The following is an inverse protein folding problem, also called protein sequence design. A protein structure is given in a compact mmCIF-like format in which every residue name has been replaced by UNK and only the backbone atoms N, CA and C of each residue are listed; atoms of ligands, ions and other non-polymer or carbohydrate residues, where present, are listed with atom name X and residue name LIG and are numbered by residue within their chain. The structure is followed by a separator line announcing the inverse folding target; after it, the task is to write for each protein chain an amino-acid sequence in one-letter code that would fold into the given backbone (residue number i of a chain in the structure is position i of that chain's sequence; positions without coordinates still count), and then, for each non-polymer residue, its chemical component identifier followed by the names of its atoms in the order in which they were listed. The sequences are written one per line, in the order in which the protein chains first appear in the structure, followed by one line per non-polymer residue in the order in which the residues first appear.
data_IF_098117639282
#
_entry.id   IF_098117639282
#
_cell.length_a   1.000
_cell.length_b   1.000
_cell.length_c   1.000
_cell.angle_alpha   90.00
_cell.angle_beta   90.00
_cell.angle_gamma   90.00
#
_symmetry.space_group_name_H-M   'P 1'
#
loop_
_entity.id
_entity.type
_entity.pdbx_description
1 polymer ?
#
# COMPACT_ATOMS: atom_id res chain seq x y z
N UNK A 1 -22.01 -6.51 16.64
CA UNK A 1 -21.58 -6.66 15.11
C UNK A 1 -19.56 -7.17 15.13
N UNK A 2 -20.20 -8.65 14.11
CA UNK A 2 -18.45 -9.04 14.38
C UNK A 2 -17.75 -9.24 13.41
N UNK A 3 -18.08 -8.52 12.36
CA UNK A 3 -17.23 -8.24 11.06
C UNK A 3 -17.37 -7.17 10.54
N UNK A 4 -16.19 -6.30 9.37
CA UNK A 4 -16.15 -5.42 8.94
C UNK A 4 -17.36 -5.27 8.10
N UNK A 5 -17.42 -3.91 7.59
CA UNK A 5 -18.60 -3.53 6.44
C UNK A 5 -18.12 -4.41 4.85
N UNK A 6 -18.58 -4.61 3.93
CA UNK A 6 -18.27 -5.07 3.05
C UNK A 6 -17.34 -4.57 1.78
N UNK A 7 -17.78 -3.33 1.73
CA UNK A 7 -17.11 -2.68 0.86
C UNK A 7 -15.71 -2.75 1.82
N UNK A 8 -15.89 -2.54 3.12
CA UNK A 8 -14.07 -2.46 3.39
C UNK A 8 -13.31 -3.49 3.28
N UNK A 9 -14.11 -4.46 3.14
CA UNK A 9 -13.59 -5.94 3.17
C UNK A 9 -12.94 -5.99 1.44
N UNK A 10 -13.79 -5.74 0.66
CA UNK A 10 -13.58 -5.61 -1.21
C UNK A 10 -12.40 -4.60 -1.23
N UNK A 11 -12.37 -3.43 -0.45
CA UNK A 11 -11.10 -2.47 -0.95
C UNK A 11 -9.92 -2.85 -0.07
N UNK A 12 -9.92 -3.43 1.49
CA UNK A 12 -8.74 -4.44 1.68
C UNK A 12 -7.80 -5.03 0.61
N UNK A 13 -8.93 -6.17 0.28
CA UNK A 13 -8.26 -7.28 -0.99
C UNK A 13 -7.93 -6.61 -2.11
N UNK A 14 -8.21 -5.46 -2.70
CA UNK A 14 -8.08 -4.75 -3.48
C UNK A 14 -6.69 -3.97 -3.42
N UNK A 15 -6.60 -3.25 -2.19
CA UNK A 15 -5.50 -2.50 -1.89
C UNK A 15 -4.34 -3.70 -1.42
N UNK A 16 -4.73 -4.21 -0.79
CA UNK A 16 -3.33 -5.62 -0.57
C UNK A 16 -2.81 -6.43 -1.94
N UNK A 17 -3.94 -6.48 -2.84
CA UNK A 17 -3.39 -7.08 -4.17
C UNK A 17 -2.40 -5.88 -4.88
N UNK A 18 -2.99 -4.64 -5.45
CA UNK A 18 -2.45 -3.62 -5.66
C UNK A 18 -0.95 -2.93 -4.98
N UNK A 19 -0.95 -2.70 -3.75
CA UNK A 19 -0.15 -2.62 -3.07
C UNK A 19 1.86 -3.52 -3.47
N UNK A 20 0.52 -5.00 -2.86
CA UNK A 20 1.61 -5.92 -3.50
C UNK A 20 2.29 -6.18 -4.88
N UNK A 21 1.49 -6.22 -5.84
CA UNK A 21 2.09 -5.84 -7.37
C UNK A 21 3.12 -4.49 -7.32
N UNK A 22 2.53 -3.51 -6.57
CA UNK A 22 3.51 -2.43 -6.90
C UNK A 22 4.95 -2.54 -6.24
N UNK A 23 4.68 -2.64 -4.84
CA UNK A 23 5.95 -3.06 -4.05
C UNK A 23 6.86 -3.86 -5.09
N UNK A 24 6.37 -4.93 -5.77
CA UNK A 24 7.49 -6.35 -6.39
C UNK A 24 7.61 -5.64 -7.94
N UNK A 25 6.70 -4.31 -8.84
CA UNK A 25 7.10 -4.34 -9.76
C UNK A 25 8.22 -2.84 -9.60
N UNK A 26 8.35 -2.29 -8.35
CA UNK A 26 9.26 -1.33 -7.86
C UNK A 26 10.90 -2.06 -7.48
N UNK A 27 10.71 -3.15 -6.59
CA UNK A 27 12.23 -4.07 -6.65
C UNK A 27 12.22 -5.05 -7.63
N UNK A 28 11.56 -4.75 -8.50
CA UNK A 28 11.82 -6.30 -9.40
C UNK A 28 12.37 -6.35 -10.86
N UNK A 29 11.41 -4.84 -11.15
CA UNK A 29 10.87 -4.40 -12.66
C UNK A 29 11.40 -3.47 -12.96
N UNK A 30 12.00 -2.58 -11.67
CA UNK A 30 12.12 -0.75 -12.37
C UNK A 30 13.34 -0.84 -11.65
N UNK A 31 13.70 -1.06 -10.29
CA UNK A 31 15.37 -0.90 -9.89
C UNK A 31 16.49 -1.56 -10.84
N UNK A 32 15.74 -3.07 -11.35
CA UNK A 32 17.15 -3.78 -12.49
C UNK A 32 17.56 -3.10 -13.25
N UNK A 33 16.22 -2.27 -13.94
CA UNK A 33 16.51 -1.60 -15.84
C UNK A 33 17.14 -0.09 -15.18
N UNK A 34 17.96 -0.15 -16.03
CA UNK A 34 18.54 1.17 -15.92
C UNK A 34 17.81 1.75 -16.73
N UNK A 35 17.77 3.21 -16.52
CA UNK A 35 17.19 4.21 -17.27
C UNK A 35 17.33 4.89 -18.46
N UNK A 36 18.54 4.21 -19.27
CA UNK A 36 18.55 4.38 -20.31
C UNK A 36 17.85 3.06 -21.37
N UNK A 37 17.51 2.20 -20.61
CA UNK A 37 16.68 0.88 -21.45
C UNK A 37 14.88 1.63 -21.35
N UNK A 38 14.92 1.64 -22.77
CA UNK A 38 13.32 1.96 -23.12
C UNK A 38 12.24 1.33 -22.53
N UNK A 39 12.60 0.22 -22.08
CA UNK A 39 11.49 -0.76 -21.53
C UNK A 39 11.50 -1.08 -20.09
N UNK A 40 12.41 0.24 -19.27
CA UNK A 40 11.31 0.71 -17.83
C UNK A 40 10.26 1.78 -17.97
N UNK A 41 10.52 2.15 -19.14
CA UNK A 41 8.73 2.94 -19.91
C UNK A 41 7.80 2.41 -19.30
N UNK A 42 7.52 1.13 -19.63
CA UNK A 42 6.32 0.67 -19.81
C UNK A 42 5.87 -0.41 -18.10
N UNK A 43 7.38 -0.72 -17.55
CA UNK A 43 7.39 -1.29 -16.02
C UNK A 43 6.96 0.21 -15.67
N UNK A 44 6.95 1.73 -15.47
CA UNK A 44 7.12 3.14 -15.23
C UNK A 44 5.58 3.25 -14.90
N UNK A 45 5.06 3.02 -16.63
CA UNK A 45 4.02 3.19 -16.57
C UNK A 45 3.09 2.67 -15.94
N UNK A 46 3.08 1.04 -15.76
CA UNK A 46 2.04 0.43 -15.27
C UNK A 46 2.37 0.64 -13.52
N UNK A 47 3.80 1.09 -13.37
CA UNK A 47 3.72 1.45 -11.48
C UNK A 47 3.01 2.51 -11.06
N UNK A 48 3.35 3.89 -12.32
CA UNK A 48 2.46 4.82 -11.82
C UNK A 48 1.13 5.18 -11.58
N UNK A 49 0.50 4.18 -12.98
CA UNK A 49 -1.29 3.79 -12.73
C UNK A 49 -1.13 3.34 -11.42
N UNK A 50 -0.65 2.49 -11.25
CA UNK A 50 -1.38 1.54 -10.14
C UNK A 50 -0.97 2.24 -8.85
N UNK A 51 0.28 3.74 -9.00
CA UNK A 51 0.35 4.52 -7.57
C UNK A 51 -0.89 5.13 -7.62
N UNK A 52 -1.88 5.80 -8.44
CA UNK A 52 -2.65 6.28 -8.57
C UNK A 52 -3.77 5.43 -8.40
N UNK A 53 -4.28 4.23 -8.78
CA UNK A 53 -5.19 3.61 -8.15
C UNK A 53 -5.47 3.08 -6.63
N UNK A 54 -4.49 2.94 -6.50
CA UNK A 54 -3.97 2.69 -4.84
C UNK A 54 -4.24 4.17 -4.03
N UNK A 55 -4.02 5.51 -4.79
CA UNK A 55 -4.09 6.54 -4.05
C UNK A 55 -5.51 6.44 -3.49
N UNK A 56 -6.31 6.90 -4.88
CA UNK A 56 -8.17 6.54 -5.33
C UNK A 56 -8.42 5.32 -4.65
N UNK A 57 -8.46 4.54 -4.08
CA UNK A 57 -8.85 3.50 -2.93
C UNK A 57 -8.82 3.64 -2.03
N UNK A 58 -7.49 3.95 -1.42
CA UNK A 58 -7.52 4.29 0.16
C UNK A 58 -8.10 5.47 0.65
N UNK A 59 -8.39 6.69 -0.27
CA UNK A 59 -8.78 7.90 -0.36
C UNK A 59 -10.19 7.52 0.10
N UNK A 60 -11.05 6.34 -0.40
CA UNK A 60 -12.60 5.49 -0.76
C UNK A 60 -12.42 5.01 0.51
N UNK A 61 -11.93 4.25 0.51
CA UNK A 61 -11.52 3.17 2.37
C UNK A 61 -11.47 4.35 3.05
N UNK A 62 -10.25 5.73 3.48
CA UNK A 62 -10.69 6.74 4.48
C UNK A 62 -12.00 6.95 4.52
N UNK A 63 -12.64 7.22 3.62
CA UNK A 63 -13.92 7.93 4.13
C UNK A 63 -15.27 6.97 4.35
N UNK A 64 -15.04 5.35 3.83
CA UNK A 64 -16.03 4.43 4.05
C UNK A 64 -15.64 3.79 5.72
N UNK A 65 -14.63 3.80 5.71
CA UNK A 65 -14.36 3.98 7.31
C UNK A 65 -14.72 4.81 7.99
N UNK A 66 -14.71 6.00 7.84
CA UNK A 66 -15.09 7.43 8.49
C UNK A 66 -16.64 7.20 9.06
N UNK A 67 -16.98 6.08 7.48
CA UNK A 67 -19.07 6.38 7.36
C UNK A 67 -19.63 5.32 7.72
N UNK A 68 -18.79 4.35 8.47
CA UNK A 68 -19.34 2.87 8.39
C UNK A 68 -19.28 2.29 10.12
N UNK A 69 -20.24 1.55 10.47
CA UNK A 69 -19.36 1.14 11.95
C UNK A 69 -18.44 -0.03 11.36
N UNK A 70 -17.85 -0.38 12.97
CA UNK A 70 -16.84 -1.15 12.70
C UNK A 70 -16.89 -2.02 13.96
N UNK A 71 -16.34 -3.58 13.63
CA UNK A 71 -16.31 -4.55 14.97
C UNK A 71 -15.47 -3.92 16.00
N UNK A 72 -15.98 -4.25 17.82
CA UNK A 72 -14.73 -3.98 18.45
C UNK A 72 -13.10 -4.58 18.21
N UNK A 73 -12.25 -3.57 18.49
CA UNK A 73 -10.89 -4.25 18.43
C UNK A 73 -10.50 -5.64 18.80
N UNK A 74 -9.91 -6.30 18.35
CA UNK A 74 -9.54 -7.43 18.76
C UNK A 74 -8.63 -7.01 20.05
N UNK A 75 -9.03 -7.97 20.95
CA UNK A 75 -8.32 -7.68 22.71
C UNK A 75 -8.01 -9.09 22.86
N UNK A 76 -6.54 -9.16 23.11
CA UNK A 76 -5.87 -10.21 23.52
C UNK A 76 -5.78 -10.12 25.05
N UNK A 77 -6.03 -9.31 25.74
CA UNK A 77 -5.72 -9.25 27.00
C UNK A 77 -4.86 -8.52 27.38
N UNK A 78 -4.04 -8.02 26.44
CA UNK A 78 -2.29 -7.48 26.77
C UNK A 78 -2.30 -6.43 26.07
N UNK A 79 -2.82 -5.18 27.08
CA UNK A 79 -3.12 -3.50 26.56
C UNK A 79 -1.66 -2.83 25.76
N UNK A 80 -0.73 -3.58 25.82
CA UNK A 80 0.61 -3.10 25.26
C UNK A 80 0.60 -3.35 23.68
N UNK A 81 -0.06 -4.53 23.61
CA UNK A 81 -0.22 -5.30 22.31
C UNK A 81 -1.40 -5.13 21.51
N UNK A 82 -2.72 -4.97 22.33
CA UNK A 82 -3.62 -4.12 21.76
C UNK A 82 -3.06 -2.77 21.07
N UNK A 83 -2.37 -2.31 21.73
CA UNK A 83 -2.18 -0.02 21.07
C UNK A 83 -1.47 -0.89 20.15
N UNK A 84 0.02 -1.72 20.33
CA UNK A 84 0.94 -2.19 19.18
C UNK A 84 0.04 -2.22 17.67
N UNK A 85 -1.13 -2.61 18.15
CA UNK A 85 -1.81 -3.00 16.81
C UNK A 85 -2.54 -2.23 16.22
N UNK A 86 -3.09 -1.21 16.72
CA UNK A 86 -3.66 0.30 16.59
C UNK A 86 -3.02 1.32 15.98
N UNK A 87 -1.48 0.95 16.56
CA UNK A 87 -0.73 2.01 15.96
C UNK A 87 -0.32 1.81 14.53
N UNK A 88 0.07 0.34 14.59
CA UNK A 88 0.48 -0.66 13.29
C UNK A 88 -0.83 -0.64 11.93
N UNK A 89 -2.11 -0.19 12.30
CA UNK A 89 -2.66 -0.22 11.40
C UNK A 89 -2.86 1.56 10.36
N UNK A 90 -2.80 2.26 11.78
CA UNK A 90 -2.23 3.71 11.18
C UNK A 90 -1.08 4.12 11.02
N UNK A 91 -0.11 3.21 10.92
CA UNK A 91 1.50 3.46 10.41
C UNK A 91 0.68 3.23 8.67
N UNK A 92 0.17 2.13 8.65
CA UNK A 92 -0.17 1.73 7.32
C UNK A 92 -0.64 2.72 6.86
N UNK A 93 -1.88 3.61 7.31
CA UNK A 93 -2.51 4.30 6.39
C UNK A 93 -1.36 5.33 6.40
N UNK A 94 -1.10 6.23 7.11
CA UNK A 94 0.15 7.22 6.83
C UNK A 94 1.28 6.75 5.73
N UNK A 95 1.82 5.95 6.05
CA UNK A 95 3.03 5.36 5.08
C UNK A 95 2.39 4.97 3.51
N UNK A 96 1.38 4.21 3.43
CA UNK A 96 0.54 3.92 2.12
C UNK A 96 0.43 6.10 1.38
N UNK A 97 -0.28 6.72 2.30
CA UNK A 97 -0.25 7.83 1.67
C UNK A 97 1.40 8.53 1.45
N UNK A 98 2.03 8.25 2.68
CA UNK A 98 3.74 8.47 2.20
C UNK A 98 4.70 8.54 0.98
N UNK A 99 4.38 6.91 0.78
CA UNK A 99 4.40 6.51 -0.83
C UNK A 99 4.49 6.66 -1.88
N UNK A 100 2.25 7.08 -1.70
CA UNK A 100 1.95 7.52 -2.63
C UNK A 100 2.54 9.10 -3.36
N UNK A 101 2.78 10.02 -2.27
CA UNK A 101 2.98 11.23 -2.04
C UNK A 101 4.44 11.38 -2.57
N UNK A 102 5.32 10.87 -1.93
CA UNK A 102 6.74 10.20 -2.62
C UNK A 102 6.89 10.66 -4.03
N UNK A 103 6.00 8.99 -4.27
CA UNK A 103 5.79 9.01 -5.97
C UNK A 103 5.42 10.03 -6.95
N UNK A 104 4.74 10.27 -6.33
CA UNK A 104 4.09 11.94 -6.78
C UNK A 104 4.68 12.94 -7.47
N UNK A 105 5.86 13.25 -6.23
CA UNK A 105 6.68 14.05 -6.26
C UNK A 105 8.08 14.11 -7.14
N UNK A 106 8.33 12.53 -7.14
CA UNK A 106 8.81 11.90 -8.29
C UNK A 106 8.91 12.09 -9.63
N UNK A 107 7.72 11.84 -10.06
CA UNK A 107 6.70 12.33 -11.22
C UNK A 107 7.01 14.11 -11.66
N UNK A 108 6.26 14.59 -10.60
CA UNK A 108 6.43 16.13 -10.62
C UNK A 108 7.69 16.81 -11.18
N UNK A 109 8.42 16.23 -10.15
CA UNK A 109 10.11 16.61 -10.26
C UNK A 109 11.12 16.13 -11.43
N UNK A 110 10.41 14.90 -12.18
CA UNK A 110 11.62 14.34 -13.02
C UNK A 110 10.61 14.64 -14.33
N UNK A 111 9.74 15.00 -14.52
CA UNK A 111 8.69 15.49 -15.84
C UNK A 111 8.71 14.17 -16.64
N UNK A 112 7.91 13.40 -15.72
CA UNK A 112 8.05 12.02 -16.17
C UNK A 112 6.53 11.67 -16.97
N UNK A 113 5.42 12.55 -16.51
CA UNK A 113 4.14 12.43 -17.58
C UNK A 113 4.30 12.33 -19.10
N UNK A 114 5.29 13.55 -19.87
CA UNK A 114 4.97 13.79 -21.03
C UNK A 114 6.14 12.43 -21.33
N UNK A 115 6.76 11.87 -20.81
CA UNK A 115 8.13 10.74 -21.33
C UNK A 115 7.47 9.42 -21.18
N UNK A 116 6.46 9.47 -19.71
CA UNK A 116 6.16 7.74 -20.01
C UNK A 116 4.80 7.83 -20.50
N UNK A 117 3.78 8.53 -20.36
CA UNK A 117 2.24 8.81 -21.46
C UNK A 117 1.90 9.63 -22.51
N UNK A 118 2.86 10.60 -22.56
CA UNK A 118 2.99 11.44 -24.11
C UNK A 118 4.17 10.75 -25.01
N UNK A 119 4.75 10.05 -25.22
CA UNK A 119 5.62 9.67 -25.54
C UNK A 119 6.52 10.74 -26.13
N UNK A 120 6.79 11.67 -25.69
CA UNK A 120 7.95 12.57 -25.87
C UNK A 120 9.33 12.15 -26.51
N UNK A 121 9.68 11.11 -25.68
CA UNK A 121 11.18 10.84 -26.38
C UNK A 121 12.40 11.48 -25.84
N UNK A 122 11.96 12.19 -24.84
CA UNK A 122 12.80 12.87 -23.99
C UNK A 122 13.72 11.22 -23.06
N UNK A 123 14.88 11.55 -22.39
CA UNK A 123 15.18 10.55 -21.66
C UNK A 123 15.23 10.92 -20.04
N UNK A 124 15.06 9.26 -19.53
CA UNK A 124 14.37 9.17 -18.14
C UNK A 124 15.44 10.18 -17.52
N UNK A 125 15.09 11.06 -16.25
CA UNK A 125 15.80 11.41 -15.16
C UNK A 125 16.42 10.43 -14.69
N UNK A 126 18.11 10.83 -14.07
CA UNK A 126 18.77 10.32 -13.34
C UNK A 126 18.21 10.17 -11.74
N UNK A 127 16.91 8.70 -11.18
CA UNK A 127 16.29 9.09 -10.60
C UNK A 127 16.74 8.88 -8.87
N UNK A 128 18.02 8.73 -8.96
CA UNK A 128 19.17 9.12 -7.73
C UNK A 128 19.06 10.76 -7.40
N UNK A 129 19.07 11.56 -8.17
CA UNK A 129 19.51 12.66 -8.01
C UNK A 129 17.97 13.71 -7.30
N UNK A 130 16.80 13.28 -7.95
CA UNK A 130 15.59 13.65 -7.37
C UNK A 130 15.46 13.16 -5.68
N UNK A 131 15.21 14.41 -5.18
CA UNK A 131 15.43 14.58 -3.36
C UNK A 131 14.47 13.49 -2.98
N UNK A 132 12.27 13.34 -3.65
CA UNK A 132 12.62 12.26 -3.21
C UNK A 132 12.61 11.27 -3.30
N UNK A 133 13.21 10.67 -4.23
CA UNK A 133 13.49 9.03 -4.27
C UNK A 133 14.15 8.05 -3.44
N UNK A 134 15.15 8.70 -2.36
CA UNK A 134 15.66 8.50 -1.28
C UNK A 134 13.76 7.97 -0.43
N UNK A 135 13.28 9.04 -0.10
CA UNK A 135 12.08 9.17 0.68
C UNK A 135 11.29 7.69 0.12
N UNK A 136 10.94 7.62 -1.38
CA UNK A 136 10.12 6.64 -1.80
C UNK A 136 10.87 5.43 -1.37
N UNK A 137 12.28 5.53 -1.42
CA UNK A 137 12.57 3.98 -1.39
C UNK A 137 13.13 3.81 0.42
N UNK A 138 12.61 4.62 1.15
CA UNK A 138 12.66 4.47 2.31
C UNK A 138 11.14 3.80 3.01
N UNK A 139 10.07 4.52 2.35
CA UNK A 139 8.55 4.21 2.35
C UNK A 139 8.46 2.78 1.31
N UNK A 140 9.04 2.42 0.30
CA UNK A 140 8.63 0.83 0.17
C UNK A 140 9.25 -0.02 1.46
N UNK A 141 10.64 0.26 1.54
CA UNK A 141 11.29 -1.43 2.59
C UNK A 141 10.32 -1.05 3.70
N UNK A 142 9.63 0.46 4.39
CA UNK A 142 9.48 0.36 5.70
C UNK A 142 7.53 0.13 5.45
N UNK A 143 6.98 -0.28 4.73
CA UNK A 143 6.12 -0.56 4.53
C UNK A 143 5.68 -2.18 4.39
N UNK A 144 6.72 -2.57 3.22
CA UNK A 144 6.93 -3.95 3.05
C UNK A 144 7.80 -4.52 4.61
N UNK A 145 8.19 -4.38 5.24
CA UNK A 145 7.97 -4.49 6.57
C UNK A 145 7.34 -4.50 7.51
N UNK A 146 6.62 -3.39 7.82
CA UNK A 146 5.01 -2.90 8.41
C UNK A 146 4.15 -4.49 7.84
N UNK A 147 4.02 -4.78 6.41
CA UNK A 147 2.49 -5.56 5.87
C UNK A 147 2.82 -7.03 6.66
N UNK A 148 4.62 -7.61 6.44
CA UNK A 148 4.92 -8.75 6.77
C UNK A 148 4.58 -8.95 8.19
N UNK A 149 4.95 -7.70 8.96
CA UNK A 149 3.83 -8.04 10.48
C UNK A 149 2.72 -8.38 10.69
N UNK A 150 1.81 -6.84 9.73
CA UNK A 150 0.62 -7.25 9.90
C UNK A 150 -0.08 -8.79 9.68
N UNK A 151 0.40 -9.29 8.56
CA UNK A 151 0.15 -10.98 7.68
C UNK A 151 0.52 -11.71 9.14
N UNK A 152 1.88 -11.67 9.77
CA UNK A 152 2.53 -12.60 10.50
C UNK A 152 1.37 -12.46 11.54
N UNK A 153 1.09 -11.25 12.17
CA UNK A 153 0.27 -10.69 13.18
C UNK A 153 -1.49 -11.81 13.14
N UNK A 154 -2.14 -11.58 11.55
CA UNK A 154 -3.08 -12.16 11.19
C UNK A 154 -3.12 -13.68 11.25
N UNK A 155 -1.60 -14.31 10.69
CA UNK A 155 -1.66 -15.75 10.89
C UNK A 155 -1.68 -16.12 12.42
N UNK A 156 -0.59 -15.61 13.59
CA UNK A 156 -0.90 -15.40 14.48
C UNK A 156 -2.30 -15.99 15.06
N UNK A 157 -3.31 -14.89 14.92
CA UNK A 157 -4.81 -15.05 15.33
C UNK A 157 -4.89 -16.42 14.91
N UNK A 158 -4.87 -16.50 13.52
CA UNK A 158 -5.43 -17.87 13.19
C UNK A 158 -4.97 -19.29 13.27
N UNK A 159 -3.88 -19.72 13.60
CA UNK A 159 -3.26 -20.68 13.61
C UNK A 159 -2.96 -20.75 15.20
N UNK A 160 -2.83 -19.81 16.26
CA UNK A 160 -2.33 -19.80 17.34
C UNK A 160 -2.95 -19.90 18.52
N UNK A 161 -4.20 -18.02 18.10
CA UNK A 161 -5.38 -18.10 19.09
C UNK A 161 -6.84 -18.65 18.95
N UNK A 162 -6.90 -19.23 17.48
CA UNK A 162 -7.72 -19.50 17.26
C UNK A 162 -9.35 -18.74 17.30
N UNK A 163 -8.84 -17.29 16.95
CA UNK A 163 -9.88 -16.53 17.52
C UNK A 163 -10.86 -15.66 16.52
N UNK A 164 -10.38 -16.38 15.22
CA UNK A 164 -11.29 -16.32 13.83
C UNK A 164 -10.58 -14.79 13.30
N UNK A 165 -9.85 -14.07 13.68
CA UNK A 165 -10.12 -12.95 13.89
C UNK A 165 -9.78 -12.40 11.75
N UNK A 166 -9.48 -13.16 10.97
CA UNK A 166 -9.47 -13.36 9.21
C UNK A 166 -10.54 -13.29 8.93
N UNK A 167 -11.47 -13.52 9.82
CA UNK A 167 -13.31 -13.99 9.50
C UNK A 167 -14.13 -12.67 9.22
N UNK A 168 -13.52 -11.88 9.90
CA UNK A 168 -13.95 -10.11 10.45
C UNK A 168 -13.26 -9.57 8.84
N UNK A 169 -12.34 -9.52 8.48
CA UNK A 169 -12.15 -8.76 7.34
C UNK A 169 -12.37 -9.96 5.74
N UNK A 170 -13.56 -11.09 6.03
CA UNK A 170 -13.94 -11.83 5.35
C UNK A 170 -15.12 -11.56 4.24
N UNK A 171 -15.70 -11.90 3.31
CA UNK A 171 -16.64 -11.52 3.16
C UNK A 171 -18.22 -12.53 3.99
N UNK A 172 -19.23 -12.31 4.41
CA UNK A 172 -20.23 -13.44 5.07
C UNK A 172 -21.38 -12.23 6.02
N UNK A 173 -22.13 -12.94 6.25
CA UNK A 173 -23.30 -12.76 7.20
C UNK A 173 -22.91 -11.47 8.49
N UNK A 174 -23.09 -10.40 9.28
CA UNK A 174 -22.93 -9.54 9.81
C UNK A 174 -23.93 -9.34 11.04
N UNK A 175 -23.86 -10.15 11.84
CA UNK A 175 -24.30 -10.64 12.99
C UNK A 175 -23.71 -10.11 13.97
#
# INVERSE_FOLDING_TARGET
MTRYHPALVTLHWLLALFIIAALLIGNFALDPIPESDPAKIDALRSHMIGGAVILLLMLVRLVVRLRTEHPPEADIGIPAINRVARLAHWALYLLVFAMVGSGIAMSVLGGLPPIVFGGSGDPLPVFDELAPRAAHGFFAAALAVLILGHIAAAFYHELVRHDGLISRMWFGKRS
#
